data_IF_888033507906
#
_entry.id   IF_888033507906
#
_cell.length_a   1.000
_cell.length_b   1.000
_cell.length_c   1.000
_cell.angle_alpha   90.00
_cell.angle_beta   90.00
_cell.angle_gamma   90.00
#
_symmetry.space_group_name_H-M   'P 1'
#
loop_
_entity.id
_entity.type
_entity.pdbx_description
1 polymer ?
#
# COMPACT_ATOMS: atom_id res chain seq x y z
N UNK A 1 -66.23 -4.11 4.05
CA UNK A 1 -65.19 -4.37 5.09
C UNK A 1 -63.93 -5.39 4.91
N UNK A 2 -63.61 -6.14 3.86
CA UNK A 2 -62.47 -7.17 3.66
C UNK A 2 -60.94 -6.53 3.63
N UNK A 3 -60.39 -7.05 4.64
CA UNK A 3 -58.98 -6.57 4.42
C UNK A 3 -58.15 -7.69 3.71
N UNK A 4 -57.62 -7.16 2.99
CA UNK A 4 -56.42 -7.36 1.91
C UNK A 4 -55.15 -7.95 2.85
N UNK A 5 -55.03 -9.35 3.40
CA UNK A 5 -53.53 -9.56 3.60
C UNK A 5 -52.51 -9.51 2.94
N UNK A 6 -51.79 -8.62 2.78
CA UNK A 6 -50.56 -8.57 2.36
C UNK A 6 -49.39 -9.30 2.32
N UNK A 7 -49.30 -10.54 1.85
CA UNK A 7 -47.42 -10.74 1.83
C UNK A 7 -46.30 -10.11 2.26
N UNK A 8 -45.86 -10.23 2.74
CA UNK A 8 -44.71 -9.15 2.70
C UNK A 8 -43.47 -10.36 2.67
N UNK A 9 -42.87 -10.56 1.03
CA UNK A 9 -41.66 -11.76 0.80
C UNK A 9 -40.48 -10.97 1.19
N UNK A 10 -39.54 -11.62 2.32
CA UNK A 10 -38.19 -11.39 2.49
C UNK A 10 -37.45 -11.75 1.89
N UNK A 11 -36.82 -11.10 1.09
CA UNK A 11 -35.82 -11.94 0.82
C UNK A 11 -34.65 -11.54 1.61
N UNK A 12 -34.11 -12.79 1.88
CA UNK A 12 -33.23 -13.40 2.86
C UNK A 12 -31.57 -13.36 1.82
N UNK A 13 -31.10 -12.08 1.28
CA UNK A 13 -30.15 -12.00 0.42
C UNK A 13 -29.18 -13.28 1.40
N UNK A 14 -29.06 -14.21 0.82
CA UNK A 14 -27.95 -15.27 1.61
C UNK A 14 -26.48 -14.14 0.90
N UNK A 15 -25.68 -13.38 1.73
CA UNK A 15 -24.40 -13.26 1.75
C UNK A 15 -23.49 -14.65 1.72
N UNK A 16 -23.16 -15.09 0.22
CA UNK A 16 -22.06 -16.38 0.60
C UNK A 16 -20.78 -15.82 0.60
N UNK A 17 -20.67 -16.17 2.24
CA UNK A 17 -19.36 -15.53 2.56
C UNK A 17 -18.27 -16.83 1.05
N UNK A 18 -17.44 -16.63 0.78
CA UNK A 18 -16.70 -17.26 -0.18
C UNK A 18 -15.00 -17.66 0.64
N UNK A 19 -15.02 -18.54 1.39
CA UNK A 19 -13.87 -19.30 2.01
C UNK A 19 -13.06 -19.53 0.79
N UNK A 20 -12.42 -18.50 0.19
CA UNK A 20 -11.18 -19.11 -0.55
C UNK A 20 -10.32 -19.72 0.11
N UNK A 21 -10.59 -21.22 0.27
CA UNK A 21 -9.24 -21.50 0.72
C UNK A 21 -7.98 -21.40 -0.11
N UNK A 22 -7.22 -20.36 0.27
CA UNK A 22 -6.03 -20.08 -0.13
C UNK A 22 -4.70 -21.08 0.09
N UNK A 23 -4.62 -21.09 -1.15
CA UNK A 23 -3.13 -22.28 -1.35
C UNK A 23 -1.80 -21.76 -0.23
N UNK A 24 -1.72 -22.65 0.24
CA UNK A 24 -0.73 -22.90 1.47
C UNK A 24 0.50 -22.49 1.00
N UNK A 25 1.23 -21.42 1.51
CA UNK A 25 2.57 -21.16 0.93
C UNK A 25 3.50 -21.80 1.08
N UNK A 26 4.57 -22.06 0.59
CA UNK A 26 5.79 -22.81 0.74
C UNK A 26 7.24 -21.84 1.07
N UNK A 27 7.28 -22.57 2.14
CA UNK A 27 8.72 -21.77 2.46
C UNK A 27 9.89 -21.84 1.90
N UNK A 28 10.02 -23.15 1.39
CA UNK A 28 11.27 -23.54 0.04
C UNK A 28 11.18 -22.81 -1.37
N UNK A 29 10.06 -21.76 -1.69
CA UNK A 29 9.99 -21.28 -2.99
C UNK A 29 10.20 -19.72 -2.83
N UNK A 30 10.87 -19.41 -4.60
CA UNK A 30 11.16 -17.85 -4.25
C UNK A 30 9.80 -17.57 -4.23
N UNK A 31 9.51 -16.24 -4.07
CA UNK A 31 8.56 -15.37 -3.75
C UNK A 31 7.54 -15.08 -4.79
N UNK A 32 8.02 -15.33 -6.44
CA UNK A 32 7.38 -15.51 -7.46
C UNK A 32 6.79 -16.70 -7.73
N UNK A 33 7.29 -17.82 -6.88
CA UNK A 33 6.59 -19.24 -7.05
C UNK A 33 5.29 -19.25 -6.08
N UNK A 34 5.31 -18.15 -5.15
CA UNK A 34 4.19 -18.04 -4.39
C UNK A 34 3.16 -16.77 -4.48
N UNK A 35 4.00 -15.96 -4.91
CA UNK A 35 2.72 -14.71 -5.06
C UNK A 35 2.88 -14.54 -7.29
N UNK A 36 1.52 -14.33 -7.59
CA UNK A 36 1.78 -13.58 -8.89
C UNK A 36 2.74 -12.47 -9.11
N UNK A 37 3.79 -12.27 -9.26
CA UNK A 37 4.57 -11.47 -9.69
C UNK A 37 4.92 -10.85 -11.02
N UNK A 38 4.31 -11.79 -11.93
CA UNK A 38 3.65 -11.28 -13.31
C UNK A 38 4.14 -9.98 -13.84
N UNK A 39 3.01 -9.23 -12.81
CA UNK A 39 2.85 -7.81 -13.29
C UNK A 39 3.49 -6.39 -12.06
N UNK A 40 4.76 -6.74 -11.76
CA UNK A 40 5.06 -6.60 -10.84
C UNK A 40 6.56 -6.16 -10.98
N UNK A 41 7.29 -4.62 -10.78
CA UNK A 41 8.70 -4.76 -10.78
C UNK A 41 9.08 -4.37 -9.20
N UNK A 42 10.51 -4.86 -8.82
CA UNK A 42 10.66 -4.45 -7.59
C UNK A 42 11.81 -2.91 -6.95
N UNK A 43 11.53 -2.33 -6.17
CA UNK A 43 12.86 -1.77 -5.83
C UNK A 43 13.20 -2.08 -4.11
N UNK A 44 14.45 -2.27 -5.00
CA UNK A 44 15.74 -3.01 -3.31
C UNK A 44 16.22 -1.82 -2.71
N UNK A 45 16.55 -1.73 -1.43
CA UNK A 45 17.42 -0.36 -0.56
C UNK A 45 18.47 -0.66 -0.89
N UNK A 46 19.10 -0.65 -1.75
CA UNK A 46 20.61 -0.89 -1.99
C UNK A 46 21.06 0.23 -3.94
N UNK A 47 22.27 -0.34 -3.83
CA UNK A 47 22.82 0.78 -4.90
C UNK A 47 22.45 -0.40 -6.56
N UNK A 48 22.13 0.08 -7.33
CA UNK A 48 21.64 -0.80 -8.42
C UNK A 48 23.24 -1.23 -8.82
N UNK A 49 22.90 -2.48 -9.11
CA UNK A 49 24.80 -3.18 -9.56
C UNK A 49 24.61 -3.34 -10.82
N UNK A 50 23.57 -2.75 -11.71
CA UNK A 50 23.90 -2.86 -13.30
C UNK A 50 24.60 -1.89 -13.62
N UNK A 51 25.35 -1.57 -14.97
CA UNK A 51 26.44 -0.37 -14.93
C UNK A 51 25.78 0.85 -15.42
N UNK A 52 24.74 0.41 -16.19
CA UNK A 52 23.79 1.01 -16.92
C UNK A 52 23.17 2.25 -15.92
N UNK A 53 22.83 1.57 -14.87
CA UNK A 53 22.07 2.60 -13.63
C UNK A 53 22.76 2.74 -12.58
N UNK A 54 24.70 2.39 -12.62
CA UNK A 54 25.25 3.13 -11.69
C UNK A 54 24.57 4.41 -10.69
N UNK A 55 24.59 4.63 -9.59
CA UNK A 55 24.46 5.61 -8.45
C UNK A 55 23.00 5.72 -8.30
N UNK A 56 21.96 4.97 -9.12
CA UNK A 56 20.36 4.78 -8.62
C UNK A 56 19.77 3.21 -7.90
N UNK A 57 18.89 3.53 -7.28
CA UNK A 57 18.21 3.01 -6.27
C UNK A 57 18.05 1.37 -7.71
N UNK A 58 18.77 -0.01 -6.52
CA UNK A 58 18.17 -1.07 -7.19
C UNK A 58 16.42 -1.17 -8.01
N UNK A 59 16.51 -1.24 -8.92
CA UNK A 59 15.53 -2.00 -9.68
C UNK A 59 15.69 -3.26 -10.23
N UNK A 60 14.66 -4.30 -9.76
CA UNK A 60 14.65 -5.51 -10.37
C UNK A 60 13.10 -5.44 -11.15
N UNK A 61 13.63 -5.72 -12.54
CA UNK A 61 12.53 -6.01 -13.61
C UNK A 61 11.51 -7.21 -13.60
N UNK A 62 10.57 -6.49 -14.35
CA UNK A 62 9.18 -7.93 -13.91
C UNK A 62 9.95 -9.49 -14.96
N UNK A 63 10.91 -9.36 -15.01
CA UNK A 63 11.25 -10.59 -15.83
C UNK A 63 12.15 -11.11 -14.74
N UNK A 64 13.03 -10.66 -14.27
CA UNK A 64 14.10 -11.02 -13.21
C UNK A 64 13.45 -11.23 -12.06
N UNK A 65 12.37 -10.26 -11.30
CA UNK A 65 11.70 -10.69 -10.32
C UNK A 65 11.01 -12.22 -10.41
N UNK A 66 10.55 -12.77 -11.62
CA UNK A 66 9.53 -13.84 -12.17
C UNK A 66 10.56 -15.25 -12.65
N UNK A 67 11.70 -14.99 -12.55
CA UNK A 67 13.32 -15.84 -12.52
C UNK A 67 13.68 -16.35 -11.04
N UNK A 68 12.35 -16.10 -9.70
CA UNK A 68 12.50 -16.30 -8.66
C UNK A 68 13.92 -15.47 -8.02
N UNK A 69 13.74 -14.04 -8.65
CA UNK A 69 14.81 -13.14 -7.55
C UNK A 69 14.42 -13.26 -5.76
N UNK A 70 15.49 -13.00 -5.22
CA UNK A 70 15.45 -13.25 -3.46
C UNK A 70 16.92 -12.00 -3.40
N UNK A 71 16.40 -11.09 -2.72
CA UNK A 71 17.34 -10.30 -1.66
C UNK A 71 17.73 -11.26 -0.27
N UNK A 72 18.40 -11.63 0.57
CA UNK A 72 18.69 -12.39 1.81
C UNK A 72 17.97 -11.50 2.59
N UNK A 73 18.36 -10.22 2.97
CA UNK A 73 17.67 -9.26 3.42
C UNK A 73 16.77 -7.96 3.04
N UNK A 74 16.51 -7.86 2.13
CA UNK A 74 15.27 -7.10 2.06
C UNK A 74 14.35 -7.82 0.64
N UNK A 75 13.98 -8.66 0.77
CA UNK A 75 12.68 -9.19 -0.54
C UNK A 75 13.28 -10.73 -0.63
N UNK A 76 12.56 -11.41 -0.04
CA UNK A 76 12.26 -12.70 0.53
C UNK A 76 11.32 -13.59 1.00
N UNK A 77 11.35 -15.20 0.57
CA UNK A 77 10.08 -15.81 1.28
C UNK A 77 10.48 -16.53 2.99
N UNK A 78 9.71 -15.83 3.84
CA UNK A 78 9.71 -16.64 5.03
C UNK A 78 9.75 -17.40 5.36
N UNK A 79 11.60 -18.24 5.83
CA UNK A 79 11.48 -19.86 6.07
C UNK A 79 10.56 -20.58 6.90
N UNK A 80 9.74 -20.06 7.47
CA UNK A 80 8.59 -20.56 8.50
C UNK A 80 7.47 -20.91 8.10
N UNK A 81 6.80 -19.67 7.31
CA UNK A 81 5.21 -19.44 6.84
C UNK A 81 5.11 -19.21 5.50
N UNK A 82 6.65 -18.76 4.84
CA UNK A 82 6.07 -19.11 3.42
C UNK A 82 5.91 -17.49 2.65
N UNK A 83 5.43 -16.89 3.89
CA UNK A 83 4.92 -15.47 3.65
C UNK A 83 6.71 -14.53 2.40
N UNK A 84 5.57 -13.52 1.94
CA UNK A 84 6.44 -12.75 0.68
C UNK A 84 7.30 -11.41 2.17
N UNK A 85 8.08 -11.48 2.67
CA UNK A 85 9.03 -10.66 3.17
C UNK A 85 9.65 -9.16 2.32
N UNK A 86 8.68 -7.72 2.91
CA UNK A 86 9.72 -6.52 2.25
C UNK A 86 10.32 -6.28 3.80
N UNK A 87 11.85 -5.25 2.91
CA UNK A 87 12.89 -4.63 4.90
C UNK A 87 13.13 -3.32 4.07
N UNK A 88 13.12 -2.18 5.19
CA UNK A 88 13.63 -1.10 4.26
C UNK A 88 14.57 -0.89 5.79
N UNK A 89 15.39 -0.59 5.55
CA UNK A 89 16.49 0.37 7.20
C UNK A 89 16.00 1.99 6.73
N UNK A 90 16.16 2.86 8.20
CA UNK A 90 15.76 4.22 7.12
C UNK A 90 16.86 4.81 6.93
N UNK A 91 17.65 4.43 5.83
CA UNK A 91 19.02 5.26 5.40
C UNK A 91 19.31 4.21 4.36
N UNK A 92 19.02 4.16 2.83
CA UNK A 92 19.75 3.40 1.91
C UNK A 92 19.61 4.68 0.60
N UNK A 93 20.25 3.85 -0.72
CA UNK A 93 19.55 4.42 -1.57
C UNK A 93 18.52 4.74 -1.81
N UNK A 94 17.33 5.72 -2.56
CA UNK A 94 16.18 5.65 -2.33
C UNK A 94 16.14 6.39 -4.30
N UNK A 95 15.27 6.46 -4.54
CA UNK A 95 14.19 7.01 -5.69
C UNK A 95 14.47 8.66 -6.05
N UNK A 96 14.83 8.84 -7.24
CA UNK A 96 14.93 10.56 -6.87
C UNK A 96 14.41 11.57 -7.07
N UNK A 97 12.54 11.68 -6.44
CA UNK A 97 12.08 12.05 -6.21
C UNK A 97 11.69 12.20 -4.21
N UNK A 98 12.49 10.81 -3.46
CA UNK A 98 12.16 10.71 -2.19
C UNK A 98 13.36 10.17 -1.75
N UNK A 99 12.93 11.00 -0.27
CA UNK A 99 14.00 10.56 1.17
C UNK A 99 14.03 9.56 1.68
N UNK A 100 13.21 8.75 1.39
CA UNK A 100 12.96 7.50 2.03
C UNK A 100 12.95 6.28 1.19
N UNK A 101 13.58 5.70 2.05
CA UNK A 101 14.19 3.85 1.49
C UNK A 101 12.82 2.80 1.87
N UNK A 102 12.95 2.05 0.45
CA UNK A 102 11.88 1.00 0.26
C UNK A 102 12.35 0.07 -0.27
N UNK A 103 11.67 -1.06 0.31
CA UNK A 103 11.33 -2.39 -0.77
C UNK A 103 10.41 -2.54 -1.22
N UNK A 104 10.01 -2.23 -2.57
CA UNK A 104 8.21 -2.40 -2.71
C UNK A 104 7.94 -2.04 -4.18
N UNK A 105 7.26 -2.81 -4.52
CA UNK A 105 6.44 -3.35 -5.95
C UNK A 105 5.68 -2.22 -6.31
N UNK A 106 5.95 -2.29 -7.86
CA UNK A 106 5.29 -0.86 -8.70
C UNK A 106 4.84 -2.00 -9.99
N UNK A 107 3.27 -1.77 -9.83
CA UNK A 107 2.58 -2.85 -10.58
C UNK A 107 2.80 -2.24 -12.27
N UNK A 108 2.96 -3.09 -13.23
CA UNK A 108 3.61 -2.87 -14.64
C UNK A 108 2.23 -3.59 -15.45
N UNK A 109 1.43 -3.21 -15.94
CA UNK A 109 0.15 -4.18 -16.56
C UNK A 109 0.40 -4.31 -17.56
N UNK A 110 1.59 -3.97 -18.71
CA UNK A 110 1.87 -4.37 -19.85
C UNK A 110 2.95 -4.95 -19.81
N UNK A 111 2.21 -6.20 -20.88
CA UNK A 111 2.96 -7.21 -20.97
C UNK A 111 4.02 -7.34 -21.94
N UNK A 112 4.22 -5.99 -22.33
CA UNK A 112 5.40 -5.81 -23.32
C UNK A 112 6.32 -4.95 -22.50
N UNK A 113 7.27 -5.30 -22.66
CA UNK A 113 8.81 -4.64 -21.83
C UNK A 113 9.25 -3.38 -22.14
N UNK A 114 8.95 -3.07 -23.62
CA UNK A 114 9.17 -1.28 -24.24
C UNK A 114 8.42 -1.07 -23.65
N UNK A 115 7.24 -0.89 -23.19
CA UNK A 115 6.15 -0.07 -22.51
C UNK A 115 6.58 0.48 -21.46
N UNK A 116 6.93 2.07 -21.80
CA UNK A 116 7.44 2.68 -20.44
C UNK A 116 6.60 2.29 -18.99
N UNK A 117 7.28 2.96 -18.26
CA UNK A 117 6.92 2.86 -16.40
C UNK A 117 5.84 3.70 -16.69
N UNK A 118 5.66 4.84 -17.24
CA UNK A 118 4.72 5.68 -16.81
C UNK A 118 3.65 6.09 -18.02
N UNK A 119 4.01 5.51 -19.26
CA UNK A 119 2.71 4.96 -20.20
C UNK A 119 1.76 4.70 -20.42
N UNK A 120 0.41 5.42 -20.21
CA UNK A 120 -0.88 4.69 -20.17
C UNK A 120 -0.71 3.74 -20.53
N UNK A 121 -0.79 2.85 -21.26
CA UNK A 121 -0.78 1.00 -21.75
C UNK A 121 -0.31 0.48 -20.38
N UNK A 122 0.53 0.84 -19.57
CA UNK A 122 0.95 -0.09 -18.74
C UNK A 122 0.53 0.64 -17.34
N UNK A 123 -0.71 0.92 -17.20
CA UNK A 123 -0.72 2.13 -16.13
C UNK A 123 -2.58 1.91 -16.25
N UNK A 124 -3.24 2.29 -15.45
CA UNK A 124 -4.34 2.25 -14.97
C UNK A 124 -5.21 3.85 -14.98
N UNK A 125 -6.24 4.03 -15.70
CA UNK A 125 -7.09 5.05 -16.00
C UNK A 125 -8.12 5.07 -14.69
N UNK A 126 -9.32 6.27 -14.16
CA UNK A 126 -10.51 6.12 -14.03
C UNK A 126 -11.01 6.41 -15.08
N UNK A 127 -12.86 6.12 -15.15
CA UNK A 127 -13.69 6.15 -15.81
C UNK A 127 -13.70 7.51 -16.91
N UNK A 128 -14.02 8.55 -15.92
CA UNK A 128 -14.06 10.12 -16.30
C UNK A 128 -12.68 10.51 -17.16
N UNK A 129 -11.46 9.70 -17.18
CA UNK A 129 -10.41 10.20 -17.92
C UNK A 129 -10.46 9.93 -19.49
N UNK A 130 -10.42 11.30 -20.15
CA UNK A 130 -11.11 11.42 -21.45
C UNK A 130 -9.97 10.73 -22.21
N UNK A 131 -8.78 9.74 -22.10
CA UNK A 131 -8.56 9.16 -23.03
C UNK A 131 -8.42 7.52 -22.15
N UNK A 132 -9.50 6.87 -21.99
CA UNK A 132 -8.79 5.73 -21.68
C UNK A 132 -8.86 4.87 -22.43
N UNK A 133 -9.12 5.02 -23.51
CA UNK A 133 -8.85 3.65 -24.80
C UNK A 133 -6.78 3.41 -24.68
N UNK A 134 -6.14 4.38 -24.12
CA UNK A 134 -4.52 4.24 -24.33
C UNK A 134 -4.01 3.66 -22.90
N UNK A 135 -5.19 3.40 -22.05
CA UNK A 135 -4.60 2.76 -20.75
C UNK A 135 -4.99 0.72 -20.79
N UNK A 136 -4.24 0.66 -20.17
CA UNK A 136 -3.41 -0.92 -19.82
C UNK A 136 -5.46 -1.32 -19.39
N UNK A 137 -5.81 0.04 -18.21
CA UNK A 137 -7.35 -0.24 -17.47
C UNK A 137 -7.94 0.68 -17.41
N UNK A 138 -9.29 -0.05 -16.89
CA UNK A 138 -10.16 1.57 -16.42
C UNK A 138 -10.85 0.87 -14.98
N UNK A 139 -9.85 1.12 -13.97
CA UNK A 139 -10.09 0.90 -12.62
C UNK A 139 -9.02 -0.04 -12.07
N UNK A 140 -9.40 -0.99 -11.19
CA UNK A 140 -8.22 -2.28 -10.88
C UNK A 140 -8.42 -2.38 -9.27
N UNK A 141 -8.02 -3.52 -8.94
CA UNK A 141 -8.22 -3.82 -7.70
C UNK A 141 -6.73 -4.52 -6.71
N UNK A 142 -6.79 -4.08 -5.96
CA UNK A 142 -4.92 -4.49 -5.10
C UNK A 142 -5.75 -4.92 -3.69
N UNK A 143 -5.40 -6.40 -3.52
CA UNK A 143 -6.41 -7.04 -2.21
C UNK A 143 -4.85 -7.44 -1.55
N UNK A 144 -4.64 -7.66 -0.71
CA UNK A 144 -3.56 -8.20 0.23
C UNK A 144 -4.44 -8.84 1.84
N UNK A 145 -3.32 -9.64 1.99
CA UNK A 145 -3.29 -9.48 3.57
C UNK A 145 -1.91 -9.79 4.51
N UNK A 146 -1.51 -8.62 5.21
CA UNK A 146 -0.25 -8.36 5.74
C UNK A 146 -0.04 -8.32 7.07
N UNK A 147 1.53 -8.74 7.83
CA UNK A 147 1.47 -7.87 9.20
C UNK A 147 2.52 -7.26 8.86
N UNK A 148 2.93 -6.00 9.69
CA UNK A 148 3.90 -5.56 10.12
C UNK A 148 4.18 -6.07 11.09
N UNK A 149 5.48 -6.46 10.74
CA UNK A 149 6.42 -7.20 12.14
C UNK A 149 7.55 -5.96 12.74
N UNK A 150 7.88 -5.18 12.09
CA UNK A 150 8.73 -4.27 12.76
C UNK A 150 8.94 -2.70 11.96
N UNK A 151 9.00 -1.55 12.62
CA UNK A 151 8.70 -0.07 12.33
C UNK A 151 10.12 0.39 13.27
N UNK A 152 10.77 1.37 12.70
CA UNK A 152 11.45 1.82 13.51
C UNK A 152 11.34 2.69 14.91
N UNK A 153 12.38 2.14 15.15
CA UNK A 153 11.89 2.53 17.21
C UNK A 153 12.59 3.92 17.00
N UNK A 154 13.43 4.37 16.31
CA UNK A 154 13.89 6.19 16.60
C UNK A 154 13.10 6.83 15.77
N UNK A 155 12.99 8.44 15.96
CA UNK A 155 12.65 9.17 15.41
C UNK A 155 11.58 10.48 16.23
N UNK A 156 11.61 11.16 15.68
CA UNK A 156 10.98 12.22 16.43
C UNK A 156 9.45 12.11 16.28
N UNK A 157 8.41 12.06 17.50
CA UNK A 157 7.43 12.04 17.66
C UNK A 157 6.33 12.85 17.42
N UNK A 158 6.92 14.21 17.04
CA UNK A 158 6.08 15.29 16.64
C UNK A 158 5.87 15.12 14.81
N UNK A 159 6.55 14.38 14.43
CA UNK A 159 6.28 14.18 12.67
C UNK A 159 5.25 12.79 12.77
N UNK A 160 4.44 12.53 11.64
CA UNK A 160 3.79 11.51 11.53
C UNK A 160 4.16 10.17 10.82
N UNK A 161 5.72 10.62 10.17
CA UNK A 161 6.41 9.73 9.00
C UNK A 161 7.39 8.79 10.09
N UNK A 162 7.48 9.16 11.32
CA UNK A 162 8.35 8.58 11.96
C UNK A 162 7.79 7.32 13.09
N UNK A 163 8.18 5.92 12.72
CA UNK A 163 7.70 4.85 13.70
C UNK A 163 6.21 4.38 12.90
N UNK A 164 6.80 4.99 10.92
CA UNK A 164 5.38 4.26 10.54
C UNK A 164 6.21 3.76 8.97
N UNK A 165 5.32 2.84 8.11
CA UNK A 165 5.80 1.97 7.10
C UNK A 165 4.40 2.90 6.46
N UNK A 166 4.85 2.66 5.22
CA UNK A 166 3.20 2.27 3.97
C UNK A 166 3.61 1.16 3.64
N UNK A 167 2.27 0.49 3.43
CA UNK A 167 2.30 -1.25 3.19
C UNK A 167 1.40 -1.04 1.69
N UNK A 168 0.56 -0.39 1.26
CA UNK A 168 -0.28 -0.17 -0.22
C UNK A 168 0.04 1.52 -0.69
N UNK A 169 -0.35 1.38 -1.69
CA UNK A 169 -0.41 3.00 -2.70
C UNK A 169 -1.36 2.70 -3.35
N UNK A 170 -1.95 3.44 -4.08
CA UNK A 170 -2.12 4.12 -5.59
C UNK A 170 -1.10 5.05 -5.77
N UNK A 171 -0.59 5.59 -6.59
CA UNK A 171 0.54 6.41 -7.05
C UNK A 171 0.13 6.97 -8.18
N UNK A 172 -0.14 8.51 -8.58
CA UNK A 172 -0.60 9.27 -10.00
C UNK A 172 0.80 9.36 -10.36
N UNK A 173 1.47 10.34 -11.53
CA UNK A 173 2.27 10.84 -11.78
C UNK A 173 3.13 11.20 -11.17
N UNK A 174 2.78 12.02 -9.77
CA UNK A 174 3.27 13.58 -9.40
C UNK A 174 2.80 13.11 -7.92
N UNK A 175 1.63 12.64 -7.39
CA UNK A 175 0.61 12.79 -6.25
C UNK A 175 0.64 11.21 -5.97
N UNK A 176 -0.24 11.22 -4.61
CA UNK A 176 -0.84 10.12 -4.20
C UNK A 176 -2.14 9.98 -3.48
N UNK A 177 -3.11 9.78 -4.89
CA UNK A 177 -4.48 9.42 -3.90
C UNK A 177 -4.63 8.69 -3.01
N UNK A 178 -3.56 7.76 -2.59
CA UNK A 178 -3.87 6.54 -1.46
C UNK A 178 -1.89 6.15 -0.95
N UNK A 179 -2.10 6.17 0.17
CA UNK A 179 -1.36 5.67 0.80
C UNK A 179 -1.56 4.66 2.34
N UNK A 180 -1.54 3.95 2.29
CA UNK A 180 -1.96 3.20 3.54
C UNK A 180 -1.24 3.13 4.44
N UNK A 181 -0.79 3.32 5.71
CA UNK A 181 -0.06 3.81 6.65
C UNK A 181 -0.52 2.73 7.69
N UNK A 182 1.14 2.01 8.17
CA UNK A 182 0.67 1.79 9.87
C UNK A 182 1.93 2.35 10.62
N UNK A 183 1.32 2.83 11.68
CA UNK A 183 2.48 3.80 12.44
C UNK A 183 2.33 2.96 14.06
N UNK A 184 3.29 3.17 14.58
CA UNK A 184 3.48 2.38 16.44
C UNK A 184 4.45 2.75 16.81
N UNK A 185 4.16 3.87 18.10
CA UNK A 185 5.05 4.63 18.95
C UNK A 185 5.67 3.43 19.38
N UNK A 186 7.13 3.68 19.82
CA UNK A 186 7.69 2.49 20.95
C UNK A 186 7.12 2.64 21.85
N UNK A 187 6.72 3.00 22.60
CA UNK A 187 5.95 3.19 24.33
C UNK A 187 4.44 2.47 24.25
N UNK A 188 3.88 2.23 22.44
CA UNK A 188 2.46 1.49 22.63
C UNK A 188 2.83 0.00 22.23
N UNK A 189 1.56 -0.80 22.96
CA UNK A 189 1.62 -1.74 22.56
C UNK A 189 0.43 -1.87 20.62
N UNK A 190 0.16 -1.38 20.73
CA UNK A 190 -0.48 -1.68 19.22
C UNK A 190 -0.49 -0.20 18.40
N UNK A 191 0.04 -0.73 17.43
CA UNK A 191 -0.07 0.53 16.38
C UNK A 191 -1.76 0.74 15.60
N UNK A 192 -1.53 1.85 14.76
CA UNK A 192 -2.83 2.76 14.39
C UNK A 192 -2.22 2.30 12.65
N UNK A 193 -3.94 1.98 12.28
CA UNK A 193 -3.66 1.69 10.71
C UNK A 193 -4.66 2.77 10.53
N UNK A 194 -4.05 3.60 9.88
CA UNK A 194 -4.82 4.96 8.44
C UNK A 194 -4.57 4.93 7.22
N UNK A 195 -5.29 5.90 6.60
CA UNK A 195 -4.71 5.82 5.31
C UNK A 195 -4.84 7.28 4.74
N UNK A 196 -3.98 8.11 4.13
CA UNK A 196 -3.96 9.33 3.21
C UNK A 196 -4.27 9.51 1.91
N UNK A 197 -5.61 10.28 1.70
CA UNK A 197 -5.19 11.01 0.58
C UNK A 197 -4.58 12.60 0.66
N UNK A 198 -3.44 12.11 -0.46
CA UNK A 198 -2.99 13.48 -0.86
C UNK A 198 -3.70 14.44 -2.15
N UNK A 199 -4.28 15.47 -1.49
CA UNK A 199 -4.89 16.51 -2.72
C UNK A 199 -3.65 16.28 -3.96
N UNK A 200 -4.89 16.76 -5.10
CA UNK A 200 -4.05 16.73 -6.48
C UNK A 200 -3.61 18.12 -6.57
N UNK A 201 -2.62 18.70 -5.80
CA UNK A 201 -2.46 20.11 -6.10
C UNK A 201 -0.90 20.21 -7.45
N UNK A 202 -1.01 20.74 -8.16
CA UNK A 202 -0.51 20.93 -9.64
C UNK A 202 -0.02 22.27 -9.73
N UNK A 203 1.40 22.20 -10.73
CA UNK A 203 1.63 23.79 -11.56
C UNK A 203 1.96 24.50 -10.14
N UNK A 204 1.89 25.52 -10.07
CA UNK A 204 2.11 26.69 -8.97
C UNK A 204 2.11 26.46 -7.78
N UNK A 205 0.99 25.77 -7.74
CA UNK A 205 0.23 25.06 -6.35
C UNK A 205 0.55 24.29 -5.92
N UNK A 206 2.02 23.36 -6.62
CA UNK A 206 2.58 22.21 -6.05
C UNK A 206 3.09 22.03 -4.56
N UNK A 207 3.46 23.01 -4.43
CA UNK A 207 4.11 22.94 -2.85
C UNK A 207 2.84 23.12 -1.71
N UNK A 208 1.74 23.17 -1.89
CA UNK A 208 -0.07 23.17 -1.30
C UNK A 208 -0.42 21.91 -1.32
N UNK A 209 0.74 20.85 -1.54
CA UNK A 209 0.00 19.44 -1.29
C UNK A 209 -0.43 18.97 0.11
N UNK A 210 -1.00 18.19 0.40
CA UNK A 210 -1.64 18.04 1.89
C UNK A 210 -1.48 16.40 2.12
N UNK A 211 -0.80 15.72 2.87
CA UNK A 211 -2.48 14.33 3.19
C UNK A 211 -3.26 14.77 3.91
N UNK A 212 -4.43 13.92 4.04
CA UNK A 212 -5.68 14.02 4.65
C UNK A 212 -5.60 12.80 5.07
N UNK A 213 -5.46 12.62 6.64
CA UNK A 213 -5.33 11.38 7.13
C UNK A 213 -6.76 10.28 7.72
N UNK A 214 -7.47 9.60 7.35
CA UNK A 214 -8.51 9.03 7.48
C UNK A 214 -7.94 7.63 8.84
N UNK A 215 -9.11 7.59 9.54
CA UNK A 215 -7.94 6.54 10.87
C UNK A 215 -9.36 5.25 10.50
N UNK A 216 -8.52 3.87 10.37
CA UNK A 216 -9.47 3.20 10.40
C UNK A 216 -9.33 1.88 11.54
N UNK A 217 -8.14 1.71 12.25
CA UNK A 217 -7.55 1.54 13.34
C UNK A 217 -6.97 2.03 14.25
N UNK A 218 -7.50 2.31 15.35
CA UNK A 218 -6.43 3.33 16.18
C UNK A 218 -6.58 4.50 15.80
N UNK A 219 -5.92 5.80 15.35
CA UNK A 219 -5.56 6.91 14.97
C UNK A 219 -4.58 7.83 14.35
N UNK A 220 -4.67 8.11 13.45
CA UNK A 220 -3.86 8.70 12.84
C UNK A 220 -3.06 10.07 13.81
N UNK A 221 -1.43 10.64 13.92
CA UNK A 221 -1.12 11.75 13.97
C UNK A 221 -0.87 11.26 15.50
N UNK A 222 -1.08 10.35 16.00
CA UNK A 222 -0.29 10.25 17.32
C UNK A 222 0.65 10.62 17.82
N UNK A 223 0.95 10.91 19.17
CA UNK A 223 1.83 11.39 19.79
C UNK A 223 2.38 11.05 20.89
N UNK A 224 3.57 11.44 21.52
CA UNK A 224 4.31 11.24 22.58
C UNK A 224 3.49 11.34 24.18
N UNK A 225 3.22 10.20 24.72
CA UNK A 225 2.24 10.05 26.07
C UNK A 225 0.72 10.89 25.47
N UNK A 226 0.35 10.41 24.18
CA UNK A 226 -1.02 9.91 23.70
C UNK A 226 -1.35 8.38 24.62
N UNK A 227 -2.29 7.92 24.93
CA UNK A 227 -3.13 7.02 24.81
C UNK A 227 -2.51 6.07 24.05
N UNK A 228 -2.43 4.27 24.53
CA UNK A 228 -2.30 2.99 23.31
C UNK A 228 -3.54 2.76 23.00
N UNK A 229 -3.59 2.98 21.72
CA UNK A 229 -4.83 2.60 20.84
C UNK A 229 -5.39 1.39 20.72
N UNK A 230 -6.17 0.80 21.52
CA UNK A 230 -6.21 -0.58 22.26
C UNK A 230 -7.01 -1.65 20.97
N UNK A 231 -7.60 -0.77 19.94
CA UNK A 231 -8.58 -0.79 18.77
C UNK A 231 -7.46 -1.28 17.62
N UNK A 232 -6.28 -0.81 17.78
CA UNK A 232 -5.11 -0.84 16.81
C UNK A 232 -4.94 -2.40 16.71
N UNK A 233 -3.67 -2.69 15.75
CA UNK A 233 -2.98 -3.56 15.36
C UNK A 233 -1.24 -3.71 16.17
N UNK A 234 -1.20 -5.36 16.67
CA UNK A 234 0.23 -5.42 16.85
C UNK A 234 1.13 -5.71 15.78
N UNK A 235 2.57 -5.65 16.07
CA UNK A 235 3.39 -5.63 15.39
C UNK A 235 3.28 -7.76 15.12
N UNK A 236 3.10 -8.03 14.21
CA UNK A 236 3.14 -9.38 13.67
C UNK A 236 1.73 -9.86 13.45
N UNK A 237 0.55 -9.26 14.20
CA UNK A 237 -0.98 -9.02 13.68
C UNK A 237 -0.91 -9.46 12.17
N UNK A 238 -2.42 -10.09 11.62
CA UNK A 238 -2.38 -10.11 10.05
C UNK A 238 -3.70 -8.89 10.43
N UNK A 239 -3.26 -8.38 9.42
CA UNK A 239 -4.40 -7.51 8.52
C UNK A 239 -4.82 -7.35 7.13
N UNK A 240 -6.15 -7.61 6.71
CA UNK A 240 -6.11 -7.44 5.31
C UNK A 240 -6.64 -6.05 5.03
N UNK A 241 -6.22 -6.12 3.51
CA UNK A 241 -7.13 -5.00 3.30
C UNK A 241 -7.39 -5.08 1.33
N UNK A 242 -8.20 -4.52 0.77
CA UNK A 242 -8.46 -4.07 -0.27
C UNK A 242 -8.14 -2.82 -1.07
N UNK A 243 -8.44 -2.35 -1.75
CA UNK A 243 -8.10 -1.19 -2.60
C UNK A 243 -8.66 -1.63 -4.08
N UNK A 244 -10.05 -1.06 -4.41
CA UNK A 244 -10.93 -1.34 -5.25
C UNK A 244 -11.27 0.24 -5.96
N UNK A 245 -10.59 0.39 -7.81
CA UNK A 245 -11.08 1.43 -8.38
C UNK A 245 -12.43 1.23 -9.02
N UNK A 246 -13.27 1.47 -8.72
CA UNK A 246 -14.60 1.01 -9.66
C UNK A 246 -15.67 2.33 -10.38
N UNK A 247 -15.16 2.82 -11.32
CA UNK A 247 -15.62 4.03 -12.16
C UNK A 247 -15.03 4.95 -11.47
N UNK A 248 -15.34 6.04 -11.08
CA UNK A 248 -13.95 7.14 -10.67
C UNK A 248 -14.10 7.10 -8.85
N UNK A 249 -14.66 6.10 -8.40
CA UNK A 249 -14.59 5.98 -6.90
C UNK A 249 -13.82 4.81 -6.44
N UNK A 250 -13.02 5.50 -5.37
CA UNK A 250 -11.91 4.04 -4.90
C UNK A 250 -12.81 3.74 -3.49
N UNK A 251 -12.37 2.17 -3.54
CA UNK A 251 -13.45 1.94 -2.50
C UNK A 251 -11.79 1.00 -1.84
N UNK A 252 -12.14 1.14 -0.32
CA UNK A 252 -11.38 0.88 0.53
C UNK A 252 -12.15 -0.47 1.74
N UNK A 253 -11.76 -0.97 1.36
CA UNK A 253 -11.50 -2.16 2.85
C UNK A 253 -10.44 -2.94 3.34
N UNK A 254 -10.50 -2.44 5.42
CA UNK A 254 -9.79 -3.07 5.97
C UNK A 254 -10.55 -4.33 6.72
N UNK A 255 -9.72 -5.44 7.23
CA UNK A 255 -10.35 -6.47 8.02
C UNK A 255 -9.52 -6.57 8.77
N UNK A 256 -9.75 -6.69 9.58
CA UNK A 256 -9.10 -7.37 11.18
C UNK A 256 -9.48 -8.64 11.80
N UNK A 257 -8.62 -9.49 12.38
CA UNK A 257 -9.13 -11.13 12.77
C UNK A 257 -10.01 -11.66 11.90
N UNK A 258 -9.28 -11.48 11.18
CA UNK A 258 -10.23 -12.52 9.23
C UNK A 258 -10.32 -14.02 9.29
N UNK A 259 -9.92 -14.76 10.30
CA UNK A 259 -9.34 -15.57 10.52
C UNK A 259 -10.74 -16.22 11.79
N UNK A 260 -10.96 -14.94 12.68
CA UNK A 260 -11.46 -15.31 14.03
C UNK A 260 -13.13 -15.35 13.21
N UNK A 261 -13.83 -15.74 14.20
CA UNK A 261 -15.30 -15.89 14.70
C UNK A 261 -15.79 -14.41 14.67
N UNK A 262 -15.21 -13.62 14.95
CA UNK A 262 -15.31 -11.84 15.03
C UNK A 262 -14.59 -10.81 14.54
N UNK A 263 -14.39 -10.91 12.82
CA UNK A 263 -13.56 -10.16 12.27
C UNK A 263 -14.58 -8.68 12.19
N UNK A 264 -13.13 -7.86 12.30
CA UNK A 264 -13.66 -6.84 12.20
C UNK A 264 -13.30 -5.68 10.80
N UNK A 265 -14.40 -5.12 10.48
CA UNK A 265 -14.43 -4.92 9.01
C UNK A 265 -14.74 -3.42 8.80
N UNK A 266 -13.89 -2.14 8.36
CA UNK A 266 -14.31 -0.91 8.24
C UNK A 266 -14.25 -0.36 6.73
N UNK A 267 -14.66 0.03 5.82
CA UNK A 267 -14.88 0.69 4.87
C UNK A 267 -14.70 1.68 4.21
N UNK A 268 -14.50 2.03 3.11
CA UNK A 268 -14.26 4.08 2.61
C UNK A 268 -14.97 3.86 1.53
N UNK A 269 -15.19 4.97 0.95
CA UNK A 269 -15.54 5.22 -0.53
C UNK A 269 -15.19 6.42 -0.81
N UNK A 270 -14.26 7.16 -1.59
CA UNK A 270 -13.84 8.18 -2.10
C UNK A 270 -13.92 8.59 -3.45
N UNK A 271 -14.54 9.55 -4.33
CA UNK A 271 -14.48 9.62 -5.77
C UNK A 271 -13.22 10.64 -5.82
N UNK A 272 -12.08 10.10 -6.70
CA UNK A 272 -10.60 10.56 -6.18
C UNK A 272 -10.40 11.62 -8.12
N UNK A 273 -11.78 11.27 -8.72
CA UNK A 273 -11.71 12.15 -10.07
C UNK A 273 -12.21 13.65 -9.69
N UNK A 274 -13.35 14.06 -9.05
CA UNK A 274 -13.96 15.62 -8.61
C UNK A 274 -12.54 16.52 -8.16
N UNK A 275 -11.72 16.13 -7.52
CA UNK A 275 -11.17 16.67 -6.55
C UNK A 275 -11.95 17.59 -5.86
N UNK A 276 -11.16 19.23 -5.11
CA UNK A 276 -12.05 19.71 -3.66
C UNK A 276 -11.89 18.72 -2.68
N UNK A 277 -11.45 17.79 -2.23
CA UNK A 277 -12.12 16.87 -1.14
C UNK A 277 -11.90 18.14 0.03
N UNK A 278 -13.07 17.71 0.77
CA UNK A 278 -13.39 18.08 2.14
C UNK A 278 -13.02 20.34 1.86
N UNK A 279 -13.44 20.29 0.76
CA UNK A 279 -13.27 21.94 0.56
C UNK A 279 -12.14 22.30 0.39
N UNK A 280 -11.04 21.39 0.34
CA UNK A 280 -9.37 21.63 -0.39
C UNK A 280 -9.25 22.32 -1.95
N UNK A 281 -9.52 23.71 -2.41
CA UNK A 281 -9.35 24.37 -3.86
C UNK A 281 -8.60 24.23 -4.35
N UNK A 282 -6.98 23.35 -3.76
CA UNK A 282 -5.65 23.26 -3.89
C UNK A 282 -6.46 21.64 -4.98
N UNK A 283 -7.36 21.25 -4.51
CA UNK A 283 -7.51 19.58 -5.13
C UNK A 283 -7.93 19.33 -6.16
N UNK A 284 -7.34 19.72 -7.38
CA UNK A 284 -7.60 19.47 -8.91
C UNK A 284 -8.15 18.10 -9.56
N UNK A 285 -8.20 17.22 -8.52
CA UNK A 285 -8.55 15.73 -8.23
C UNK A 285 -8.00 15.35 -9.63
N UNK A 286 -8.35 13.86 -9.52
CA UNK A 286 -7.07 12.77 -10.62
C UNK A 286 -7.82 12.33 -11.95
N UNK A 287 -9.05 13.03 -12.35
CA UNK A 287 -10.09 12.63 -13.29
C UNK A 287 -8.65 12.42 -14.86
N UNK A 288 -8.14 12.89 -14.78
CA UNK A 288 -7.09 13.09 -16.22
C UNK A 288 -5.74 12.19 -15.91
N UNK A 289 -5.49 11.41 -14.14
CA UNK A 289 -4.17 10.60 -14.12
C UNK A 289 -4.07 9.61 -14.82
N UNK A 290 -2.80 9.55 -14.78
CA UNK A 290 -2.68 7.86 -14.67
C UNK A 290 -2.66 7.38 -13.39
N UNK A 291 -2.74 5.79 -12.78
CA UNK A 291 -2.40 5.21 -12.04
C UNK A 291 -1.88 3.84 -11.38
N UNK A 292 -0.90 3.45 -10.93
CA UNK A 292 -0.79 2.50 -10.97
C UNK A 292 -0.42 1.94 -9.28
N UNK A 293 -0.58 0.78 -8.51
CA UNK A 293 -0.46 0.30 -7.42
C UNK A 293 0.90 0.02 -7.06
N UNK A 294 1.58 0.02 -5.71
CA UNK A 294 2.02 -0.10 -4.99
C UNK A 294 2.36 -0.92 -3.79
N UNK A 295 2.37 -2.02 -3.28
CA UNK A 295 3.12 -2.41 -1.85
C UNK A 295 3.91 -3.34 -1.61
N UNK A 296 4.34 -3.30 -0.18
CA UNK A 296 5.61 -3.92 -0.27
C UNK A 296 5.83 -2.52 1.41
N UNK A 297 7.16 -2.57 1.83
CA UNK A 297 7.55 -1.97 2.91
C UNK A 297 8.01 -0.33 2.28
N UNK A 298 7.33 0.25 2.38
CA UNK A 298 8.06 2.19 1.77
C UNK A 298 8.17 2.71 3.38
N UNK A 299 9.41 2.80 4.03
CA UNK A 299 9.99 3.29 5.37
C UNK A 299 9.70 5.09 5.09
N UNK A 300 8.93 5.41 6.00
CA UNK A 300 8.42 6.58 6.36
C UNK A 300 9.53 7.48 6.97
N UNK A 301 10.41 6.64 8.21
CA UNK A 301 11.09 7.13 9.02
C UNK A 301 12.58 7.21 8.31
N UNK A 302 12.82 8.47 7.65
CA UNK A 302 14.34 8.92 6.91
C UNK A 302 15.46 9.46 8.45
N UNK A 303 16.27 9.33 7.98
CA UNK A 303 17.00 10.98 8.90
C UNK A 303 17.50 11.82 8.91
N UNK A 304 16.41 12.54 7.80
CA UNK A 304 16.28 13.57 7.54
C UNK A 304 15.24 14.46 8.38
N UNK A 305 14.30 14.73 7.74
CA UNK A 305 13.08 16.29 9.13
C UNK A 305 12.77 15.30 10.19
N UNK A 306 12.63 13.96 9.74
CA UNK A 306 12.08 13.04 10.79
C UNK A 306 12.92 12.49 12.19
N UNK A 307 13.61 12.66 11.87
CA UNK A 307 14.77 12.31 12.96
C UNK A 307 15.21 11.37 13.35
N UNK A 308 15.13 10.31 12.48
CA UNK A 308 15.31 8.63 12.83
C UNK A 308 16.51 8.08 12.71
N UNK A 309 16.75 7.72 13.09
CA UNK A 309 18.69 7.30 13.04
C UNK A 309 18.77 5.89 11.86
N UNK A 310 19.82 6.30 11.87
CA UNK A 310 20.83 5.02 10.94
C UNK A 310 21.80 3.99 11.29
N UNK A 311 21.46 3.98 12.74
CA UNK A 311 22.09 2.60 13.41
C UNK A 311 22.63 1.11 13.54
N UNK A 312 21.54 1.02 12.08
CA UNK A 312 21.75 -0.66 11.56
C UNK A 312 20.57 -1.33 12.00
N UNK A 313 20.48 -2.58 11.90
CA UNK A 313 18.91 -3.33 12.19
C UNK A 313 18.95 -3.86 13.55
N UNK A 314 20.28 -4.40 14.26
CA UNK A 314 20.08 -4.40 15.65
C UNK A 314 19.60 -3.22 16.55
N UNK A 315 19.66 -1.93 15.89
CA UNK A 315 19.06 -1.17 16.83
C UNK A 315 17.65 -0.07 16.64
N UNK A 316 17.05 -1.44 15.50
CA UNK A 316 15.63 -1.32 14.95
C UNK A 316 15.40 0.08 14.06
N UNK A 317 16.70 0.17 13.67
CA UNK A 317 16.43 0.91 12.15
C UNK A 317 15.94 0.94 11.08
N UNK A 318 14.60 0.70 11.21
CA UNK A 318 14.39 -0.22 9.97
C UNK A 318 12.74 -0.45 9.74
N UNK A 319 11.71 -0.84 8.62
CA UNK A 319 10.76 -1.61 9.12
C UNK A 319 10.58 -2.89 8.14
N UNK A 320 9.62 -3.88 8.59
CA UNK A 320 9.74 -5.30 7.95
C UNK A 320 8.02 -5.28 7.83
N UNK A 321 7.77 -5.69 6.86
CA UNK A 321 6.09 -6.25 6.53
C UNK A 321 6.57 -7.76 5.73
N UNK A 322 5.24 -8.52 6.00
CA UNK A 322 5.34 -9.79 5.37
C UNK A 322 3.78 -9.92 5.19
N UNK A 323 3.75 -10.15 3.62
CA UNK A 323 2.52 -10.48 2.90
C UNK A 323 2.15 -11.74 2.93
N UNK A 324 1.32 -12.07 3.11
CA UNK A 324 0.42 -14.12 3.17
C UNK A 324 -0.34 -14.16 1.90
N UNK A 325 -1.10 -12.68 1.36
CA UNK A 325 -1.52 -12.75 0.07
C UNK A 325 -1.02 -11.37 -0.90
N UNK A 326 -1.39 -11.49 -1.91
CA UNK A 326 -1.12 -10.19 -2.69
C UNK A 326 -1.53 -10.24 -3.83
N UNK A 327 -2.83 -9.54 -4.15
CA UNK A 327 -3.47 -9.75 -5.59
C UNK A 327 -3.65 -8.76 -6.04
N UNK A 328 -4.06 -8.51 -7.76
CA UNK A 328 -3.94 -7.51 -8.64
C UNK A 328 -5.00 -7.97 -9.60
N UNK A 329 -6.17 -7.58 -9.64
CA UNK A 329 -7.07 -7.42 -10.74
C UNK A 329 -7.35 -6.24 -11.55
N UNK A 330 -7.64 -6.34 -12.80
CA UNK A 330 -7.78 -5.48 -13.68
C UNK A 330 -8.78 -6.11 -14.93
N UNK A 331 -9.30 -4.88 -15.33
CA UNK A 331 -10.04 -5.62 -16.64
C UNK A 331 -9.77 -4.83 -17.75
#
# INVERSE_FOLDING_TARGET
>A
MKLKTKTLLTAILAATVSSHAFAQLDPNKAPSENFDLSQWKLNVPIEDTKPERKGQVMEVSVAELNEGYVHPEWFYTDSRTGALVFVAPNKAMTTPNSSNARSELHAMLADNPEVGTYDPANNFAVASNKNIEAYASVGGKLSAEVSVDHVSVSGDHRHNDSFSVVIGQIHARHNEPLKIFYRKLPDHEYGSVYWNYENNALGDDYHKRLDISHDVFGKAKQRFGHEDPQDGVKLGEKLSYEVNVEGDIMHLEFIKDADSDNPVKKTFAINIAEGNYLGNKYDAGYAQSLFFYKAGAYNQCSTGSVGCTNNGMDAGDYTQVSFYRLELDHE
#
